data_IF_684803708609
#
_entry.id   IF_684803708609
#
_cell.length_a   1.000
_cell.length_b   1.000
_cell.length_c   1.000
_cell.angle_alpha   90.00
_cell.angle_beta   90.00
_cell.angle_gamma   90.00
#
_symmetry.space_group_name_H-M   'P 1'
#
loop_
_entity.id
_entity.type
_entity.pdbx_description
1 polymer ?
#
# COMPACT_ATOMS: atom_id res chain seq x y z
N UNK A 1 -13.99 1.58 23.09
CA UNK A 1 -13.98 2.93 21.88
C UNK A 1 -15.21 3.27 21.71
N UNK A 2 -15.44 4.73 21.64
CA UNK A 2 -16.83 5.21 21.04
C UNK A 2 -16.73 5.08 19.32
N UNK A 3 -17.98 4.02 19.32
CA UNK A 3 -18.47 3.99 17.88
C UNK A 3 -18.92 5.32 17.24
N UNK A 4 -18.21 6.09 16.55
CA UNK A 4 -18.29 7.12 15.73
C UNK A 4 -19.04 7.24 14.73
N UNK A 5 -20.17 7.37 15.15
CA UNK A 5 -21.21 6.85 13.68
C UNK A 5 -20.72 7.40 12.35
N UNK A 6 -20.68 8.53 12.57
CA UNK A 6 -20.40 9.60 11.28
C UNK A 6 -18.89 9.15 10.93
N UNK A 7 -18.10 8.77 11.22
CA UNK A 7 -16.65 7.98 10.78
C UNK A 7 -17.22 6.92 9.53
N UNK A 8 -18.02 5.99 10.58
CA UNK A 8 -18.87 4.55 9.93
C UNK A 8 -19.33 4.86 8.57
N UNK A 9 -19.91 6.07 8.71
CA UNK A 9 -20.67 6.24 7.64
C UNK A 9 -20.26 7.42 6.61
N UNK A 10 -19.05 7.60 6.77
CA UNK A 10 -18.45 8.30 6.04
C UNK A 10 -17.37 6.96 5.38
N UNK A 11 -17.05 6.25 5.96
CA UNK A 11 -16.61 4.86 5.44
C UNK A 11 -17.13 4.34 4.47
N UNK A 12 -18.28 3.80 4.80
CA UNK A 12 -19.06 3.09 4.17
C UNK A 12 -19.22 4.15 2.54
N UNK A 13 -19.58 4.81 2.50
CA UNK A 13 -20.02 5.72 1.49
C UNK A 13 -18.70 5.89 0.50
N UNK A 14 -17.68 6.16 1.14
CA UNK A 14 -16.12 6.27 0.37
C UNK A 14 -16.02 4.74 -0.32
N UNK A 15 -15.98 3.88 0.34
CA UNK A 15 -15.90 2.36 0.15
C UNK A 15 -16.76 1.75 -0.90
N UNK A 16 -17.99 2.22 -1.19
CA UNK A 16 -19.01 2.42 -2.08
C UNK A 16 -18.53 2.94 -3.02
N UNK A 17 -18.77 4.21 -3.09
CA UNK A 17 -17.94 4.97 -4.10
C UNK A 17 -16.43 4.14 -4.93
N UNK A 18 -15.65 4.19 -4.00
CA UNK A 18 -14.41 3.29 -4.15
C UNK A 18 -14.44 1.82 -5.43
N UNK A 19 -15.61 0.79 -4.97
CA UNK A 19 -16.38 -0.27 -5.46
C UNK A 19 -16.91 0.01 -6.68
N UNK A 20 -17.60 1.30 -6.76
CA UNK A 20 -18.68 1.40 -8.32
C UNK A 20 -17.15 2.18 -9.15
N UNK A 21 -15.64 2.59 -9.50
CA UNK A 21 -15.10 2.64 -9.79
C UNK A 21 -14.85 1.26 -11.08
N UNK A 22 -14.86 1.83 -12.06
CA UNK A 22 -13.76 0.79 -13.14
C UNK A 22 -12.68 0.44 -13.44
N UNK A 23 -12.28 -0.61 -13.01
CA UNK A 23 -10.95 -1.41 -13.58
C UNK A 23 -9.96 -0.78 -14.52
N UNK A 24 -10.53 -0.20 -15.78
CA UNK A 24 -9.68 1.00 -16.52
C UNK A 24 -9.52 2.14 -15.77
N UNK A 25 -10.43 2.84 -15.31
CA UNK A 25 -10.27 3.73 -14.54
C UNK A 25 -8.72 4.04 -13.15
N UNK A 26 -9.55 2.83 -12.53
CA UNK A 26 -8.24 2.45 -11.93
C UNK A 26 -6.83 2.83 -12.10
N UNK A 27 -6.81 1.17 -12.87
CA UNK A 27 -5.25 1.28 -14.11
C UNK A 27 -4.80 2.33 -14.57
N UNK A 28 -5.74 3.48 -14.83
CA UNK A 28 -5.20 4.90 -14.91
C UNK A 28 -4.82 5.52 -14.17
N UNK A 29 -5.36 5.41 -13.05
CA UNK A 29 -5.35 6.54 -11.76
C UNK A 29 -3.59 5.93 -11.15
N UNK A 30 -4.03 4.65 -11.42
CA UNK A 30 -2.32 4.08 -11.09
C UNK A 30 -1.07 5.12 -11.22
N UNK A 31 -1.68 4.68 -12.74
CA UNK A 31 -0.75 5.36 -13.06
C UNK A 31 -0.22 6.64 -13.65
N UNK A 32 -1.30 7.22 -12.91
CA UNK A 32 -0.67 8.58 -13.23
C UNK A 32 -0.31 9.03 -11.34
N UNK A 33 -0.66 7.99 -10.36
CA UNK A 33 -0.31 8.43 -9.17
C UNK A 33 1.11 8.01 -9.39
N UNK A 34 1.94 6.95 -9.70
CA UNK A 34 3.30 6.42 -9.89
C UNK A 34 4.13 7.40 -10.45
N UNK A 35 3.22 8.44 -11.62
CA UNK A 35 4.10 9.68 -12.26
C UNK A 35 4.35 10.43 -11.40
N UNK A 36 3.19 10.89 -10.66
CA UNK A 36 3.66 11.41 -9.45
C UNK A 36 4.36 11.44 -8.37
N UNK A 37 4.23 10.60 -7.78
CA UNK A 37 5.02 9.44 -6.73
C UNK A 37 6.62 9.62 -7.42
N UNK A 38 6.89 9.48 -8.29
CA UNK A 38 8.21 9.93 -9.02
C UNK A 38 8.87 11.00 -9.06
N UNK A 39 8.07 12.28 -8.76
CA UNK A 39 8.88 13.58 -8.67
C UNK A 39 8.42 13.93 -7.48
N UNK A 40 8.14 13.33 -6.68
CA UNK A 40 8.28 13.47 -4.90
C UNK A 40 9.61 13.21 -4.67
N UNK A 41 10.98 14.47 -3.87
CA UNK A 41 11.79 14.28 -3.48
C UNK A 41 12.40 13.12 -2.55
N UNK A 42 11.56 12.97 -1.30
CA UNK A 42 11.58 11.74 -0.57
C UNK A 42 11.16 10.18 -1.49
N UNK A 43 10.36 10.21 -2.21
CA UNK A 43 10.37 8.63 -2.47
C UNK A 43 11.50 8.37 -3.95
N UNK A 44 11.88 9.84 -4.68
CA UNK A 44 12.91 9.20 -5.62
C UNK A 44 14.06 8.87 -4.99
N UNK A 45 14.47 9.57 -3.66
CA UNK A 45 15.78 9.47 -2.96
C UNK A 45 15.73 8.28 -2.14
N UNK A 46 14.37 7.71 -2.07
CA UNK A 46 14.66 6.51 -0.99
C UNK A 46 14.67 5.37 -1.32
N UNK A 47 15.85 4.79 -0.12
CA UNK A 47 15.97 3.54 -0.62
C UNK A 47 15.58 2.18 -0.14
N UNK A 48 15.00 2.53 1.07
CA UNK A 48 13.75 1.56 2.24
C UNK A 48 12.37 2.11 1.82
N UNK A 49 11.94 1.20 0.85
CA UNK A 49 10.24 1.78 0.54
C UNK A 49 9.03 0.95 1.52
N UNK A 50 8.39 1.14 2.15
CA UNK A 50 7.16 0.41 2.81
C UNK A 50 6.24 0.47 1.55
N UNK A 51 5.64 -0.27 0.92
CA UNK A 51 4.26 -0.45 0.64
C UNK A 51 3.35 -1.51 1.13
N UNK A 52 1.97 -1.40 0.67
CA UNK A 52 0.98 -2.15 0.32
C UNK A 52 0.66 -3.19 -0.62
N UNK A 53 0.46 -4.68 -0.64
CA UNK A 53 -0.53 -5.22 -1.01
C UNK A 53 -1.92 -4.97 -1.42
N UNK A 54 -2.63 -3.80 -2.74
CA UNK A 54 -3.48 -3.40 -2.79
C UNK A 54 -4.85 -4.70 -2.46
N UNK A 55 -6.08 -4.44 -2.06
CA UNK A 55 -6.96 -5.37 -2.26
C UNK A 55 -8.16 -4.51 -2.63
N UNK A 56 -8.97 -6.06 -3.34
CA UNK A 56 -10.38 -5.26 -3.96
C UNK A 56 -10.30 -3.96 -4.47
N UNK A 57 -11.13 -2.77 -4.47
CA UNK A 57 -10.93 -1.51 -5.37
C UNK A 57 -9.70 -0.25 -4.74
N UNK A 58 -8.65 -1.44 -4.34
CA UNK A 58 -7.26 -0.14 -3.95
C UNK A 58 -6.75 0.17 -5.00
N UNK A 59 -6.10 1.42 -4.84
CA UNK A 59 -4.96 1.65 -6.31
C UNK A 59 -3.91 0.53 -6.15
N UNK A 60 -3.86 -0.06 -7.66
CA UNK A 60 -3.27 -0.93 -7.64
C UNK A 60 -1.54 -0.47 -7.75
N UNK A 61 -0.94 -1.04 -6.46
CA UNK A 61 0.80 -0.64 -6.17
C UNK A 61 1.86 -1.41 -6.62
N UNK A 62 1.50 -2.14 -7.53
CA UNK A 62 2.24 -2.98 -8.37
C UNK A 62 3.49 -3.05 -9.24
N UNK A 63 2.89 -2.11 -9.88
CA UNK A 63 3.67 -0.84 -10.47
C UNK A 63 4.21 -0.20 -9.46
N UNK A 64 4.57 0.38 -9.12
CA UNK A 64 4.87 1.41 -8.42
C UNK A 64 6.22 0.22 -7.37
N UNK A 65 5.76 -1.04 -6.87
CA UNK A 65 6.74 -1.66 -6.39
C UNK A 65 7.97 -2.60 -7.21
N UNK A 66 7.37 -2.48 -8.76
CA UNK A 66 7.79 -3.55 -10.03
C UNK A 66 9.51 -2.39 -10.28
N UNK A 67 8.69 -1.24 -10.07
CA UNK A 67 9.67 0.34 -10.81
C UNK A 67 10.55 0.38 -9.64
N UNK A 68 10.31 0.25 -8.50
CA UNK A 68 11.33 0.65 -7.56
C UNK A 68 12.33 -0.24 -7.22
N UNK A 69 12.14 -1.69 -7.17
CA UNK A 69 13.06 -2.77 -7.27
C UNK A 69 13.75 -3.05 -8.66
N UNK A 70 13.26 -2.56 -9.83
CA UNK A 70 13.89 -2.25 -11.22
C UNK A 70 15.37 -1.03 -10.99
N UNK A 71 14.85 0.02 -10.48
CA UNK A 71 15.59 1.26 -9.65
C UNK A 71 16.91 0.56 -8.70
N UNK A 72 16.23 -0.60 -8.26
CA UNK A 72 17.53 -1.07 -6.97
C UNK A 72 17.43 -0.77 -5.72
N UNK A 73 16.08 -0.21 -5.91
CA UNK A 73 15.39 0.19 -3.99
C UNK A 73 14.54 -1.13 -3.25
N UNK A 74 14.95 -0.87 -2.30
CA UNK A 74 14.08 -2.13 -1.42
C UNK A 74 12.54 -1.61 -1.03
N UNK A 75 12.02 -2.48 -1.12
CA UNK A 75 10.73 -2.62 -1.06
C UNK A 75 10.04 -3.78 0.43
N UNK A 76 9.66 -2.90 0.84
CA UNK A 76 8.62 -3.93 2.72
C UNK A 76 7.36 -4.10 2.44
N UNK A 77 6.65 -4.86 2.52
CA UNK A 77 5.71 -4.90 2.72
C UNK A 77 4.78 -5.52 4.23
N UNK A 78 3.71 -4.99 4.73
CA UNK A 78 3.67 -4.68 6.50
C UNK A 78 3.08 -6.47 6.01
N UNK A 79 3.43 -7.23 7.59
CA UNK A 79 2.58 -8.63 7.91
C UNK A 79 2.33 -8.25 9.01
N UNK A 80 1.21 -8.94 9.68
CA UNK A 80 0.34 -9.19 10.75
C UNK A 80 1.15 -10.10 11.69
N UNK A 81 1.46 -9.75 12.74
CA UNK A 81 2.46 -10.64 13.57
C UNK A 81 1.34 -10.59 14.70
N UNK A 82 0.70 -11.38 15.22
CA UNK A 82 -0.14 -11.09 16.38
C UNK A 82 -0.77 -9.78 16.44
N UNK A 83 -0.74 -8.61 17.53
CA UNK A 83 -1.28 -7.44 17.34
C UNK A 83 -0.04 -6.61 16.94
N UNK A 84 0.66 -6.54 16.36
CA UNK A 84 1.86 -5.82 15.66
C UNK A 84 1.78 -6.01 14.25
N UNK A 85 2.02 -5.02 13.53
CA UNK A 85 2.84 -4.59 12.03
C UNK A 85 4.51 -4.71 12.02
N UNK A 86 4.79 -6.13 11.45
CA UNK A 86 6.38 -5.84 10.65
C UNK A 86 6.00 -5.59 9.49
N UNK A 87 7.25 -4.88 8.50
CA UNK A 87 8.04 -4.94 7.52
C UNK A 87 9.22 -5.30 7.04
N UNK A 88 8.46 -6.28 6.17
CA UNK A 88 8.96 -7.25 5.46
C UNK A 88 9.79 -7.11 3.79
N UNK A 89 11.19 -7.28 3.81
CA UNK A 89 11.92 -7.10 2.92
C UNK A 89 11.35 -8.37 1.49
N UNK A 90 10.82 -7.93 0.61
CA UNK A 90 10.68 -8.53 -1.09
C UNK A 90 11.69 -8.58 -2.02
N UNK A 91 11.61 -9.81 -2.28
CA UNK A 91 12.70 -9.48 -4.19
C UNK A 91 11.92 -9.43 -4.71
N UNK A 92 10.23 -10.16 -4.74
CA UNK A 92 9.97 -9.68 -6.07
C UNK A 92 8.57 -10.33 -5.68
N UNK A 93 7.51 -9.70 -6.45
CA UNK A 93 6.19 -10.15 -6.16
C UNK A 93 5.90 -11.20 -6.05
N UNK A 94 6.32 -12.37 -6.40
CA UNK A 94 6.08 -13.91 -6.69
C UNK A 94 6.37 -14.58 -5.04
N UNK A 95 7.24 -14.14 -4.30
CA UNK A 95 7.50 -14.25 -2.99
C UNK A 95 6.95 -13.89 -2.22
N UNK A 96 5.27 -13.86 -2.26
CA UNK A 96 4.31 -13.39 -1.39
C UNK A 96 3.22 -14.94 -1.31
N UNK A 97 2.67 -15.21 0.13
CA UNK A 97 1.88 -16.41 0.60
C UNK A 97 0.41 -15.70 1.07
N UNK A 98 -0.36 -16.76 1.08
CA UNK A 98 -1.68 -15.92 1.15
C UNK A 98 -1.83 -15.71 2.67
N UNK A 99 -1.81 -14.61 3.24
CA UNK A 99 -2.16 -14.10 5.00
C UNK A 99 -3.65 -14.17 5.58
N UNK A 100 -3.28 -13.26 6.35
CA UNK A 100 -4.83 -12.57 7.34
C UNK A 100 -5.50 -11.76 5.95
N UNK A 101 -6.88 -11.75 6.55
CA UNK A 101 -7.72 -11.30 5.32
C UNK A 101 -7.84 -11.25 4.24
N UNK A 102 -7.20 -12.58 3.19
CA UNK A 102 -6.47 -13.01 2.29
C UNK A 102 -6.18 -11.67 0.96
N UNK A 103 -5.04 -11.28 2.13
CA UNK A 103 -4.04 -10.46 1.68
C UNK A 103 -3.03 -11.26 0.84
N UNK A 104 -1.94 -10.74 -0.08
CA UNK A 104 -0.45 -11.66 -0.15
C UNK A 104 0.27 -10.79 0.47
N UNK A 105 0.86 -11.82 1.76
CA UNK A 105 1.78 -11.09 2.59
C UNK A 105 2.92 -11.65 2.27
N UNK A 106 4.30 -11.10 3.03
CA UNK A 106 5.89 -11.76 2.49
C UNK A 106 6.07 -12.99 3.59
N UNK A 107 6.71 -13.85 3.38
CA UNK A 107 6.65 -14.93 3.89
C UNK A 107 7.42 -15.12 5.43
N UNK A 108 7.29 -15.69 6.05
CA UNK A 108 8.04 -15.91 7.53
C UNK A 108 9.87 -15.46 7.75
N UNK A 109 9.97 -16.30 6.37
CA UNK A 109 11.63 -15.89 6.39
C UNK A 109 12.12 -14.15 5.39
N UNK A 110 11.57 -14.16 5.28
CA UNK A 110 11.58 -12.98 4.67
C UNK A 110 12.39 -11.49 5.87
N UNK A 111 13.30 -10.71 5.73
CA UNK A 111 14.06 -10.02 6.27
C UNK A 111 12.90 -9.27 7.00
N UNK A 112 13.03 -9.04 8.38
CA UNK A 112 12.00 -7.54 8.96
C UNK A 112 12.81 -6.57 9.09
N UNK A 113 12.80 -5.04 8.62
CA UNK A 113 13.31 -4.12 8.43
C UNK A 113 12.09 -2.96 8.97
N UNK A 114 12.28 -2.13 9.97
CA UNK A 114 10.82 -1.29 10.35
C UNK A 114 11.64 0.21 9.94
N UNK A 115 12.82 0.07 9.70
CA UNK A 115 13.85 1.46 9.50
C UNK A 115 13.33 1.47 7.69
N UNK A 116 12.31 2.44 7.57
CA UNK A 116 11.76 3.15 6.06
C UNK A 116 12.50 4.45 6.09
N UNK A 117 12.16 4.92 4.67
CA UNK A 117 12.42 6.33 4.58
C UNK A 117 11.09 6.76 3.86
N UNK A 118 10.61 5.99 3.25
CA UNK A 118 9.14 6.37 2.80
C UNK A 118 8.08 5.12 3.07
N UNK A 119 6.85 5.26 3.58
CA UNK A 119 5.73 4.33 3.49
C UNK A 119 4.75 4.72 2.77
N UNK A 120 3.93 4.35 2.18
CA UNK A 120 2.83 4.42 0.94
C UNK A 120 1.88 3.70 1.94
N UNK A 121 0.89 4.62 2.71
CA UNK A 121 -0.17 4.48 3.43
C UNK A 121 -1.35 4.06 3.08
N UNK A 122 -2.33 2.89 2.80
CA UNK A 122 -2.98 2.67 1.94
C UNK A 122 -4.33 3.54 3.16
N UNK A 123 -5.30 3.94 2.47
CA UNK A 123 -6.51 5.09 3.21
C UNK A 123 -7.63 4.59 2.44
N UNK A 124 -9.01 4.84 3.05
CA UNK A 124 -10.22 4.73 2.16
C UNK A 124 -10.47 6.01 2.08
N UNK A 125 -10.20 7.39 2.44
CA UNK A 125 -10.25 8.64 2.19
C UNK A 125 -9.00 9.09 3.28
N UNK A 126 -8.51 10.61 2.44
CA UNK A 126 -8.12 11.41 3.29
C UNK A 126 -8.50 12.82 2.77
N UNK A 127 -8.57 14.13 3.56
CA UNK A 127 -8.61 15.26 3.56
C UNK A 127 -7.43 16.17 2.91
N UNK A 128 -7.70 17.03 2.04
CA UNK A 128 -6.40 17.91 1.82
C UNK A 128 -5.34 18.28 3.11
N UNK A 129 -5.84 18.06 3.99
CA UNK A 129 -4.92 18.33 6.03
C UNK A 129 -4.61 16.91 6.10
N UNK A 130 -4.69 15.83 5.44
CA UNK A 130 -3.66 14.48 5.63
C UNK A 130 -4.90 14.14 6.82
N UNK A 131 -6.07 14.57 6.98
CA UNK A 131 -7.16 13.25 8.35
C UNK A 131 -7.79 12.87 7.72
#
# INVERSE_FOLDING_TARGET
MKDNSEKTSLRRLLLEKRDGTSFDLMKIASKSILKKLKKIEPFRDAQKIGAYYPIGSEILTQDIMQEALSEGKEIFLPKVVGKNIEFRKIMNLSNLENGSFDIMEPRNECPVDNNLDVILVPTVGISPKGV
#
